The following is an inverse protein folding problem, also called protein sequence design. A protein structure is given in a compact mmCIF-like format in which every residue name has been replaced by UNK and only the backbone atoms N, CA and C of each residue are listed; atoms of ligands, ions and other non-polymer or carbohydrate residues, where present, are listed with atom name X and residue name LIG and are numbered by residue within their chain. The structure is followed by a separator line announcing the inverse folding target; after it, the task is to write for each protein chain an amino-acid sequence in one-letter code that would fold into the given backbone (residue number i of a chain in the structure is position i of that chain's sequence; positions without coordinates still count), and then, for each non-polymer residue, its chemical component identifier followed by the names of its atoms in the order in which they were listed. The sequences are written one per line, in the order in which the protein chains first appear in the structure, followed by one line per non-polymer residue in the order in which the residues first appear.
data_IF_328345848572
#
_entry.id   IF_328345848572
#
_cell.length_a   1.000
_cell.length_b   1.000
_cell.length_c   1.000
_cell.angle_alpha   90.00
_cell.angle_beta   90.00
_cell.angle_gamma   90.00
#
_symmetry.space_group_name_H-M   'P 1'
#
loop_
_entity.id
_entity.type
_entity.pdbx_description
1 polymer ?
#
# COMPACT_ATOMS: atom_id res chain seq x y z
N UNK A 1 -0.30 14.96 -16.89
CA UNK A 1 0.58 13.73 -16.56
C UNK A 1 -0.99 12.98 -15.55
N UNK A 2 -1.00 11.93 -16.37
CA UNK A 2 -2.51 10.98 -15.37
C UNK A 2 -2.02 9.96 -14.42
N UNK A 3 -1.86 10.37 -13.16
CA UNK A 3 -1.10 9.57 -12.14
C UNK A 3 -2.32 7.94 -12.05
N UNK A 4 -1.46 6.75 -12.12
CA UNK A 4 -2.51 5.89 -12.34
C UNK A 4 -2.59 5.01 -11.48
N UNK A 5 -3.40 4.29 -10.56
CA UNK A 5 -2.94 3.08 -9.59
C UNK A 5 -1.99 2.24 -9.59
N UNK A 6 -0.97 1.80 -8.67
CA UNK A 6 0.52 1.66 -9.01
C UNK A 6 1.50 1.96 -9.49
N UNK A 7 1.71 3.62 -9.67
CA UNK A 7 2.39 4.49 -9.97
C UNK A 7 3.20 4.93 -8.97
N UNK A 8 4.65 4.35 -9.06
CA UNK A 8 5.65 5.00 -7.51
C UNK A 8 6.22 6.12 -7.48
N UNK A 9 5.93 6.73 -6.76
CA UNK A 9 6.45 8.53 -6.84
C UNK A 9 7.19 8.64 -5.49
N UNK A 10 8.16 9.44 -5.41
CA UNK A 10 9.17 9.90 -4.04
C UNK A 10 8.08 10.93 -3.57
N UNK A 11 8.02 11.36 -2.45
CA UNK A 11 7.84 12.51 -1.33
C UNK A 11 9.17 12.41 0.14
N UNK A 12 9.46 13.48 0.24
CA UNK A 12 10.68 13.29 1.49
C UNK A 12 11.40 12.50 1.63
N UNK A 13 12.04 11.58 0.53
CA UNK A 13 13.00 10.81 0.07
C UNK A 13 12.48 9.42 0.50
N UNK A 14 11.35 9.35 0.81
CA UNK A 14 10.57 8.04 0.81
C UNK A 14 9.65 7.49 -0.49
N UNK A 15 9.22 6.24 -0.66
CA UNK A 15 8.36 5.49 -2.01
C UNK A 15 7.89 5.38 -1.84
N UNK A 16 6.71 5.81 -2.62
CA UNK A 16 5.32 5.64 -2.22
C UNK A 16 4.42 4.91 -3.56
N UNK A 17 3.36 4.12 -3.37
CA UNK A 17 2.15 3.40 -4.22
C UNK A 17 1.27 4.36 -4.46
N UNK A 18 0.88 5.30 -5.24
CA UNK A 18 -0.08 5.77 -5.46
C UNK A 18 -1.54 5.05 -5.49
N UNK A 19 -2.48 4.91 -5.02
CA UNK A 19 -4.02 4.31 -4.78
C UNK A 19 -4.95 4.85 -5.35
N UNK A 20 -5.14 5.99 -4.92
CA UNK A 20 -6.49 6.93 -5.71
C UNK A 20 -6.50 8.40 -4.99
N UNK A 21 -7.31 9.48 -5.23
CA UNK A 21 -7.50 10.57 -4.77
C UNK A 21 -9.11 10.82 -4.88
N UNK A 22 -9.56 12.28 -3.99
CA UNK A 22 -10.10 12.71 -3.97
C UNK A 22 -9.85 14.26 -4.21
N UNK A 23 -10.93 15.13 -3.83
CA UNK A 23 -10.37 16.40 -4.14
C UNK A 23 -9.42 17.10 -2.44
N UNK A 24 -9.70 16.29 -1.97
CA UNK A 24 -9.33 16.40 -0.56
C UNK A 24 -8.17 15.71 0.08
N UNK A 25 -7.70 14.62 -0.10
CA UNK A 25 -7.27 13.45 0.17
C UNK A 25 -6.48 12.82 -0.62
N UNK A 26 -5.20 12.58 -1.12
CA UNK A 26 -5.05 11.62 -1.05
C UNK A 26 -4.37 10.44 -0.94
N UNK A 27 -4.54 8.97 -1.54
CA UNK A 27 -4.29 7.98 -0.58
C UNK A 27 -3.22 7.29 -1.65
N UNK A 28 -2.47 6.77 -0.82
CA UNK A 28 -0.77 6.36 -0.90
C UNK A 28 -0.47 5.44 -0.16
N UNK A 29 0.12 4.02 -0.47
CA UNK A 29 1.16 3.42 0.36
C UNK A 29 2.10 3.34 0.58
N UNK A 30 2.80 3.01 1.61
CA UNK A 30 4.73 3.24 1.74
C UNK A 30 5.17 2.41 1.54
N UNK A 31 6.38 1.77 0.69
CA UNK A 31 7.23 0.98 0.20
C UNK A 31 8.20 1.26 1.37
N UNK A 32 7.83 0.25 2.36
CA UNK A 32 9.32 0.13 3.91
C UNK A 32 10.68 -0.24 3.23
N UNK A 33 11.48 -0.08 3.77
CA UNK A 33 12.76 -0.24 3.92
C UNK A 33 12.97 -1.84 3.90
N UNK A 34 13.64 -2.30 3.02
CA UNK A 34 13.97 -3.85 3.75
C UNK A 34 14.20 -4.45 4.68
N UNK A 35 14.65 -3.86 5.90
CA UNK A 35 15.12 -3.90 7.21
C UNK A 35 13.57 -3.87 7.68
N UNK A 36 13.10 -2.34 7.89
CA UNK A 36 11.50 -2.26 8.76
C UNK A 36 10.51 -3.31 7.71
N UNK A 37 10.50 -3.61 6.75
CA UNK A 37 9.36 -4.52 6.05
C UNK A 37 9.92 -6.21 6.59
N UNK A 38 11.09 -6.59 7.03
CA UNK A 38 11.34 -7.90 7.58
C UNK A 38 10.87 -7.41 9.40
N UNK A 39 11.54 -6.50 9.80
CA UNK A 39 10.70 -6.16 11.01
C UNK A 39 9.16 -6.13 11.51
N UNK A 40 8.81 -5.66 10.70
CA UNK A 40 7.36 -5.16 10.56
C UNK A 40 6.43 -7.16 10.32
N UNK A 41 7.05 -7.67 9.34
CA UNK A 41 7.13 -8.80 9.24
C UNK A 41 6.92 -9.90 9.93
N UNK A 42 7.80 -10.04 10.49
CA UNK A 42 8.57 -10.66 12.10
C UNK A 42 7.72 -10.75 13.02
N UNK A 43 7.23 -9.11 13.73
CA UNK A 43 5.98 -8.78 14.80
C UNK A 43 5.21 -9.30 13.96
N UNK A 44 4.32 -9.48 12.76
CA UNK A 44 3.36 -10.10 12.68
C UNK A 44 3.32 -11.53 12.81
N UNK A 45 4.32 -12.23 12.26
CA UNK A 45 3.98 -13.52 12.91
C UNK A 45 4.75 -14.22 13.60
N UNK A 46 5.19 -13.37 14.22
CA UNK A 46 5.04 -13.14 16.01
C UNK A 46 4.15 -13.63 16.65
N UNK A 47 3.12 -12.52 16.45
CA UNK A 47 1.41 -11.97 17.13
C UNK A 47 0.62 -13.06 16.64
N UNK A 48 0.74 -13.48 15.32
CA UNK A 48 0.14 -14.70 15.16
C UNK A 48 0.60 -16.24 15.70
N UNK A 49 1.55 -16.30 16.28
CA UNK A 49 2.00 -17.40 17.22
C UNK A 49 1.41 -17.02 18.32
N UNK A 50 1.74 -15.84 18.91
CA UNK A 50 1.40 -15.96 20.77
C UNK A 50 0.05 -15.38 20.61
N UNK A 51 -0.99 -16.58 20.31
CA UNK A 51 -2.46 -16.91 21.16
C UNK A 51 -3.47 -15.39 20.86
N UNK A 52 -3.79 -14.54 19.96
CA UNK A 52 -4.80 -13.82 19.04
C UNK A 52 -5.10 -14.71 17.54
N UNK A 53 -6.29 -14.89 17.44
CA UNK A 53 -6.58 -15.06 15.89
C UNK A 53 -6.29 -14.32 14.99
N UNK A 54 -5.51 -15.15 14.01
CA UNK A 54 -4.90 -14.20 12.86
C UNK A 54 -6.26 -13.32 12.52
N UNK A 55 -7.61 -13.29 12.36
CA UNK A 55 -8.51 -12.32 11.61
C UNK A 55 -8.63 -11.55 12.66
N UNK A 56 -8.08 -11.22 14.02
CA UNK A 56 -8.25 -10.28 15.15
C UNK A 56 -6.63 -9.44 14.70
N UNK A 57 -6.01 -9.87 13.93
CA UNK A 57 -4.39 -8.80 14.04
C UNK A 57 -4.96 -8.52 12.34
N UNK A 58 -5.35 -8.83 11.16
CA UNK A 58 -5.78 -8.72 10.18
C UNK A 58 -6.89 -7.24 10.12
N UNK A 59 -7.82 -7.22 11.55
CA UNK A 59 -8.54 -6.59 11.47
C UNK A 59 -8.18 -5.30 12.28
N UNK A 60 -6.69 -4.92 12.10
CA UNK A 60 -5.86 -3.72 12.74
C UNK A 60 -5.20 -3.52 11.45
N UNK A 61 -5.34 -1.91 11.27
CA UNK A 61 -4.68 -0.65 10.43
C UNK A 61 -3.21 -0.97 9.95
N UNK A 62 -2.48 -1.31 11.08
CA UNK A 62 -1.10 -1.40 11.55
C UNK A 62 -1.00 -2.65 10.24
N UNK A 63 -1.70 -3.88 10.49
CA UNK A 63 -1.10 -5.27 9.22
C UNK A 63 -1.94 -4.94 7.88
N UNK A 64 -2.73 -3.75 7.63
CA UNK A 64 -2.94 -3.82 6.23
C UNK A 64 -1.47 -3.65 5.51
N UNK A 65 -1.41 -4.38 4.56
CA UNK A 65 0.17 -4.45 4.10
C UNK A 65 0.12 -5.42 2.89
N UNK A 66 0.89 -5.26 1.99
CA UNK A 66 1.56 -6.37 0.55
C UNK A 66 2.62 -6.42 0.33
N UNK A 67 3.36 -7.63 0.45
CA UNK A 67 4.75 -8.14 0.25
C UNK A 67 4.92 -7.71 -1.19
N UNK A 68 5.39 -6.71 -2.01
CA UNK A 68 5.81 -6.56 -2.78
C UNK A 68 6.95 -7.85 -4.00
N UNK A 69 6.27 -8.33 -5.09
CA UNK A 69 7.66 -9.42 -5.93
C UNK A 69 8.10 -7.97 -7.07
N UNK A 70 7.35 -6.94 -7.18
CA UNK A 70 7.80 -6.08 -8.26
C UNK A 70 9.60 -6.00 -8.34
N UNK A 71 10.44 -6.31 -9.01
CA UNK A 71 11.97 -6.64 -9.22
C UNK A 71 12.46 -5.44 -8.58
N UNK A 72 12.11 -4.24 -8.74
CA UNK A 72 12.75 -2.77 -7.67
C UNK A 72 12.27 -2.72 -6.01
N UNK A 73 11.49 -3.51 -5.75
CA UNK A 73 10.65 -3.49 -4.85
C UNK A 73 10.40 -5.14 -3.96
N UNK A 74 11.09 -6.06 -4.69
CA UNK A 74 11.25 -7.59 -4.36
C UNK A 74 11.58 -7.57 -2.54
N UNK A 75 10.40 -8.18 -2.15
CA UNK A 75 10.56 -8.68 -0.69
C UNK A 75 10.30 -7.18 0.30
N UNK A 76 10.13 -5.99 -0.28
CA UNK A 76 9.87 -4.56 0.53
C UNK A 76 8.16 -4.82 1.03
N UNK A 77 7.66 -4.11 1.74
CA UNK A 77 6.42 -4.29 2.29
C UNK A 77 5.93 -2.34 1.55
N UNK A 78 4.60 -2.80 1.33
CA UNK A 78 3.79 -1.69 0.87
C UNK A 78 2.36 -1.43 1.70
N UNK A 79 3.17 -0.69 3.15
CA UNK A 79 1.93 -0.56 4.34
C UNK A 79 0.84 0.40 4.04
N UNK A 80 -0.35 -0.14 3.82
CA UNK A 80 -1.15 0.63 3.59
C UNK A 80 -1.73 1.68 4.85
N UNK A 81 -1.13 2.89 4.83
CA UNK A 81 -1.21 3.53 6.18
C UNK A 81 -2.08 5.24 5.95
N UNK A 82 -2.02 6.19 6.32
CA UNK A 82 -2.85 7.23 6.02
C UNK A 82 -1.95 8.31 5.46
N UNK A 83 -1.80 8.95 4.89
CA UNK A 83 -1.18 9.87 4.12
C UNK A 83 -1.41 11.51 4.12
N UNK A 84 -2.02 11.51 5.20
CA UNK A 84 -2.90 12.54 5.69
C UNK A 84 -1.55 14.04 5.49
N UNK A 85 -1.68 15.01 4.75
CA UNK A 85 -0.67 16.25 4.65
C UNK A 85 0.43 15.83 3.68
N UNK A 86 -0.20 15.27 2.41
CA UNK A 86 0.36 15.19 1.61
C UNK A 86 0.03 15.89 0.66
N UNK A 87 0.78 17.03 -0.19
CA UNK A 87 0.85 17.83 -0.99
C UNK A 87 0.33 17.32 -2.38
N UNK A 88 -0.29 17.88 -3.38
CA UNK A 88 -0.49 17.76 -4.25
C UNK A 88 0.37 17.79 -5.82
N UNK A 89 1.69 18.67 -5.23
CA UNK A 89 2.72 19.07 -6.45
C UNK A 89 3.63 17.60 -6.07
N UNK A 90 3.26 16.79 -5.43
CA UNK A 90 4.17 15.22 -5.61
C UNK A 90 4.25 14.35 -6.86
N UNK A 91 3.10 14.56 -7.77
CA UNK A 91 3.11 13.60 -8.32
C UNK A 91 3.88 14.05 -10.23
N UNK A 92 4.59 14.76 -9.80
CA UNK A 92 5.82 15.10 -11.15
C UNK A 92 7.02 14.20 -11.32
N UNK A 93 7.12 13.61 -9.96
CA UNK A 93 8.66 12.31 -9.99
C UNK A 93 7.97 10.95 -9.87
N UNK A 94 7.00 10.69 -11.13
CA UNK A 94 6.66 9.16 -11.04
C UNK A 94 8.09 7.94 -11.60
N UNK A 95 8.97 7.84 -10.99
CA UNK A 95 9.69 6.65 -11.18
C UNK A 95 9.54 5.48 -11.88
N UNK A 96 8.49 4.43 -11.22
CA UNK A 96 8.30 3.54 -11.39
C UNK A 96 6.76 2.94 -11.36
N UNK A 97 6.72 1.91 -11.82
CA UNK A 97 5.39 1.03 -11.50
C UNK A 97 5.27 -0.19 -11.18
N UNK A 98 4.37 -0.59 -10.21
CA UNK A 98 4.15 -1.80 -9.67
C UNK A 98 3.41 -3.28 -10.71
N UNK A 99 3.61 -4.36 -11.02
CA UNK A 99 3.63 -5.38 -11.62
C UNK A 99 2.02 -5.79 -11.45
N UNK A 100 1.66 -6.28 -12.53
CA UNK A 100 0.04 -6.61 -12.27
C UNK A 100 -0.13 -7.83 -11.02
N UNK A 101 0.42 -8.53 -10.62
CA UNK A 101 0.52 -9.37 -9.44
C UNK A 101 0.37 -8.72 -8.07
N UNK A 102 1.60 -7.22 -8.19
CA UNK A 102 1.30 -6.69 -7.00
C UNK A 102 0.17 -5.41 -6.70
N UNK A 103 -0.11 -5.06 -7.94
CA UNK A 103 -1.61 -4.54 -8.49
C UNK A 103 -3.22 -4.98 -7.58
N UNK A 104 -2.41 -6.82 -7.92
CA UNK A 104 -3.98 -7.37 -7.34
C UNK A 104 -3.85 -7.29 -5.97
N UNK A 105 -2.89 -7.66 -5.56
CA UNK A 105 -2.58 -8.07 -4.14
C UNK A 105 -3.13 -7.07 -3.08
N UNK A 106 -2.45 -5.79 -3.65
CA UNK A 106 -2.95 -4.79 -3.01
C UNK A 106 -4.48 -3.72 -3.06
N UNK A 107 -5.21 -3.94 -4.51
CA UNK A 107 -6.58 -3.97 -4.55
C UNK A 107 -7.39 -5.28 -3.94
N UNK A 108 -6.90 -6.05 -3.39
CA UNK A 108 -7.50 -7.23 -2.52
C UNK A 108 -7.58 -6.75 -1.39
N UNK A 109 -6.08 -6.83 -0.69
CA UNK A 109 -6.29 -5.51 0.37
C UNK A 109 -6.49 -4.69 0.93
N UNK A 110 -6.79 -3.76 0.01
CA UNK A 110 -7.92 -2.60 0.29
C UNK A 110 -9.14 -2.78 0.52
N UNK A 111 -9.92 -3.89 -0.59
CA UNK A 111 -11.10 -4.24 -0.25
C UNK A 111 -11.57 -5.18 0.97
N UNK A 112 -10.57 -6.12 1.29
CA UNK A 112 -11.01 -6.73 2.52
C UNK A 112 -10.69 -6.33 3.88
N UNK A 113 -9.42 -5.62 4.04
CA UNK A 113 -8.87 -5.14 5.38
C UNK A 113 -9.64 -4.16 5.72
N UNK A 114 -9.43 -3.63 7.06
CA UNK A 114 -10.45 -2.38 7.78
C UNK A 114 -9.49 -1.16 7.58
N UNK A 115 -9.83 -0.68 6.36
CA UNK A 115 -9.75 0.43 5.63
C UNK A 115 -10.65 1.27 5.05
N UNK A 116 -10.26 2.73 5.43
CA UNK A 116 -11.71 3.62 5.09
C UNK A 116 -12.96 3.16 3.58
N UNK A 117 -13.77 3.12 3.96
CA UNK A 117 -14.84 2.72 2.91
C UNK A 117 -14.95 3.46 1.62
N UNK A 118 -14.70 5.21 1.55
CA UNK A 118 -14.28 6.04 0.47
C UNK A 118 -12.92 5.44 -0.68
N UNK A 119 -11.82 4.66 0.22
CA UNK A 119 -10.70 4.18 -0.49
C UNK A 119 -11.09 2.97 -1.12
N UNK A 120 -11.83 1.83 -0.32
CA UNK A 120 -12.53 0.67 -0.91
C UNK A 120 -13.37 1.18 -2.38
N UNK A 121 -14.26 1.97 -2.24
CA UNK A 121 -15.16 2.73 -3.13
C UNK A 121 -14.30 3.32 -4.68
N UNK A 122 -13.37 4.03 -4.53
CA UNK A 122 -12.58 4.58 -5.39
C UNK A 122 -11.54 3.14 -6.12
N UNK A 123 -11.49 2.39 -5.26
CA UNK A 123 -10.47 1.22 -5.95
C UNK A 123 -11.58 -0.16 -6.90
N UNK A 124 -12.52 -0.04 -6.17
CA UNK A 124 -13.36 -0.84 -7.03
C UNK A 124 -13.19 -1.07 -8.58
N UNK A 125 -13.39 0.21 -9.19
CA UNK A 125 -13.49 0.86 -10.74
C UNK A 125 -12.55 0.67 -11.21
N UNK A 126 -11.47 0.16 -10.50
CA UNK A 126 -9.95 0.16 -11.48
C UNK A 126 -10.10 -1.01 -11.89
N UNK A 127 -10.36 -0.97 -13.22
CA UNK A 127 -9.08 -2.04 -14.29
C UNK A 127 -7.66 -2.06 -13.85
N UNK A 128 -7.11 -3.45 -13.72
CA UNK A 128 -6.03 -3.69 -13.68
C UNK A 128 -5.92 -4.57 -14.95
N UNK A 129 -4.32 -4.66 -15.50
CA UNK A 129 -3.78 -4.66 -16.59
C UNK A 129 -3.85 -6.62 -16.29
N UNK A 130 -4.22 -7.16 -17.38
CA UNK A 130 -4.33 -8.77 -17.07
C UNK A 130 -2.69 -9.19 -16.46
#
# INVERSE_FOLDING_TARGET
MLVKFGDVFKYKSEKYVYLARTEDVLYATKILSLELSRELHNVYENECKKDHKRSVLENKPLYCFVTLNTKAFKDRIAHIGTTKGMDDSLFFDIADSLNSEDLKAIKEEILTGPLPKMLKELVLDIDLPC
#
